data_IF_075675960195
#
_entry.id   IF_075675960195
#
_cell.length_a   1.000
_cell.length_b   1.000
_cell.length_c   1.000
_cell.angle_alpha   90.00
_cell.angle_beta   90.00
_cell.angle_gamma   90.00
#
_symmetry.space_group_name_H-M   'P 1'
#
loop_
_entity.id
_entity.type
_entity.pdbx_description
1 polymer ?
#
# COMPACT_ATOMS: atom_id res chain seq x y z
N UNK A 1 26.23 8.00 37.01
CA UNK A 1 25.30 8.77 35.73
C UNK A 1 24.98 10.41 36.55
N UNK A 2 24.23 10.17 38.24
CA UNK A 2 23.99 11.24 38.99
C UNK A 2 25.21 12.27 39.08
N UNK A 3 26.31 11.59 39.68
CA UNK A 3 27.46 12.66 39.72
C UNK A 3 28.38 12.80 38.67
N UNK A 4 27.71 12.58 37.08
CA UNK A 4 28.11 13.62 36.36
C UNK A 4 27.61 14.76 35.86
N UNK A 5 26.23 14.55 36.04
CA UNK A 5 25.34 15.57 36.28
C UNK A 5 25.41 16.64 36.83
N UNK A 6 25.91 16.11 38.32
CA UNK A 6 26.44 17.38 39.45
C UNK A 6 27.44 18.09 39.09
N UNK A 7 28.88 17.24 38.53
CA UNK A 7 30.01 18.13 38.06
C UNK A 7 29.80 18.61 36.85
N UNK A 8 28.87 18.64 36.26
CA UNK A 8 28.92 19.70 34.85
C UNK A 8 27.49 20.74 35.37
N UNK A 9 26.62 20.30 36.46
CA UNK A 9 25.86 21.98 36.50
C UNK A 9 26.61 22.88 37.78
N UNK A 10 27.96 22.30 38.13
CA UNK A 10 28.82 22.96 39.42
C UNK A 10 29.46 23.99 38.16
N UNK A 11 30.49 22.90 37.10
CA UNK A 11 31.19 23.66 36.16
C UNK A 11 30.41 24.98 35.53
N UNK A 12 29.40 24.92 35.28
CA UNK A 12 28.16 25.78 34.19
C UNK A 12 28.14 26.63 35.52
N UNK A 13 27.64 26.22 36.47
CA UNK A 13 27.73 27.90 37.41
C UNK A 13 28.69 28.44 37.69
N UNK A 14 29.83 27.80 37.76
CA UNK A 14 31.17 29.00 37.90
C UNK A 14 31.54 29.39 36.37
N UNK A 15 30.96 28.58 35.47
CA UNK A 15 31.35 29.57 34.17
C UNK A 15 30.24 30.71 33.78
N UNK A 16 29.04 30.76 34.27
CA UNK A 16 28.07 31.94 34.93
C UNK A 16 28.07 32.75 35.53
N UNK A 17 29.17 32.22 36.76
CA UNK A 17 29.53 33.13 37.73
C UNK A 17 30.72 34.31 37.29
N UNK A 18 31.41 33.59 36.52
CA UNK A 18 32.39 34.30 35.93
C UNK A 18 32.03 35.54 34.94
N UNK A 19 30.90 35.05 34.29
CA UNK A 19 30.65 35.97 33.01
C UNK A 19 29.53 37.14 33.76
N UNK A 20 28.99 36.82 35.26
CA UNK A 20 28.37 37.98 35.98
C UNK A 20 27.02 37.47 36.10
N UNK A 21 26.95 36.53 35.43
CA UNK A 21 25.46 35.85 35.75
C UNK A 21 25.23 34.66 36.98
N UNK A 22 24.37 36.13 38.04
CA UNK A 22 23.28 35.04 39.06
C UNK A 22 22.69 34.36 38.54
N UNK A 23 22.25 33.19 38.14
CA UNK A 23 21.58 32.61 38.51
C UNK A 23 20.53 31.45 39.03
N UNK A 24 19.86 32.32 39.86
CA UNK A 24 18.98 31.83 40.65
C UNK A 24 17.87 30.76 40.80
N UNK A 25 17.82 29.61 41.37
CA UNK A 25 16.78 28.63 41.41
C UNK A 25 15.59 28.94 41.33
N UNK A 26 15.21 30.02 41.24
CA UNK A 26 13.87 31.28 40.47
C UNK A 26 13.97 31.48 39.14
N UNK A 27 15.07 32.10 38.81
CA UNK A 27 15.45 32.18 37.90
C UNK A 27 15.01 30.92 36.51
N UNK A 28 16.09 30.12 36.76
CA UNK A 28 15.49 28.79 36.45
C UNK A 28 14.36 28.70 36.27
N UNK A 29 13.53 28.17 37.56
CA UNK A 29 11.74 27.62 37.27
C UNK A 29 11.40 29.43 36.43
N UNK A 30 11.43 30.08 36.35
CA UNK A 30 10.56 31.07 35.82
C UNK A 30 11.03 31.01 34.31
N UNK A 31 12.06 30.84 33.86
CA UNK A 31 12.93 30.86 32.48
C UNK A 31 12.33 29.28 31.93
N UNK A 32 11.70 28.40 32.54
CA UNK A 32 11.36 26.96 32.47
C UNK A 32 10.10 27.03 32.10
N UNK A 33 9.71 27.85 33.43
CA UNK A 33 8.11 27.84 32.66
C UNK A 33 7.52 28.75 31.95
N UNK A 34 8.41 29.61 31.54
CA UNK A 34 8.15 30.99 30.13
C UNK A 34 8.30 30.33 29.07
N UNK A 35 9.53 29.09 28.94
CA UNK A 35 9.69 28.21 28.03
C UNK A 35 8.68 27.34 27.72
N UNK A 36 7.98 26.61 28.55
CA UNK A 36 6.97 25.23 28.32
C UNK A 36 5.50 26.06 28.36
N UNK A 37 5.35 26.95 28.77
CA UNK A 37 3.98 27.59 29.22
C UNK A 37 3.04 27.62 27.55
N UNK A 38 3.77 28.69 26.38
CA UNK A 38 3.35 28.53 25.32
C UNK A 38 3.35 27.27 24.93
N UNK A 39 4.04 26.07 24.90
CA UNK A 39 3.73 24.95 24.28
C UNK A 39 2.83 24.29 25.18
N UNK A 40 2.92 24.00 26.43
CA UNK A 40 1.42 24.33 26.52
C UNK A 40 0.05 23.92 26.40
N UNK A 41 0.45 25.68 26.35
CA UNK A 41 -0.99 26.20 25.60
C UNK A 41 -1.00 26.14 24.15
N UNK A 42 -0.38 26.11 23.41
CA UNK A 42 -0.23 25.47 22.09
C UNK A 42 -0.84 24.31 21.74
N UNK A 43 -0.56 23.28 22.58
CA UNK A 43 -1.05 21.86 22.80
C UNK A 43 -2.50 21.78 23.06
N UNK A 44 -2.81 22.68 24.38
CA UNK A 44 -4.17 22.79 24.66
C UNK A 44 -5.14 23.11 23.61
N UNK A 45 -4.64 24.50 22.84
CA UNK A 45 -5.24 25.02 21.90
C UNK A 45 -6.28 24.05 20.87
N UNK A 46 -4.44 23.70 20.55
CA UNK A 46 -4.93 22.54 19.32
C UNK A 46 -5.67 20.97 19.64
N UNK A 47 -5.31 20.66 20.66
CA UNK A 47 -6.44 19.55 21.36
C UNK A 47 -7.68 20.12 21.67
N UNK A 48 -8.32 21.20 21.85
CA UNK A 48 -9.53 21.66 21.96
C UNK A 48 -10.00 22.08 20.57
N UNK A 49 -9.17 22.61 19.60
CA UNK A 49 -10.00 23.06 18.10
C UNK A 49 -9.29 21.92 17.02
N UNK A 50 -9.15 20.96 17.53
CA UNK A 50 -8.78 19.90 16.06
C UNK A 50 -10.01 19.17 16.33
N UNK A 51 -10.54 18.81 14.91
CA UNK A 51 -12.07 18.38 15.25
C UNK A 51 -11.80 16.69 15.58
N UNK A 52 -13.21 16.01 16.21
CA UNK A 52 -12.90 14.98 16.55
C UNK A 52 -12.52 14.10 15.94
N UNK A 53 -11.60 13.03 15.46
CA UNK A 53 -12.33 11.57 15.12
C UNK A 53 -13.70 11.44 14.55
N UNK A 54 -13.13 10.90 13.60
CA UNK A 54 -14.83 10.22 12.87
C UNK A 54 -15.07 9.28 13.89
N UNK A 55 -16.37 8.60 14.16
CA UNK A 55 -16.38 7.76 15.18
C UNK A 55 -16.42 6.15 14.33
N UNK A 56 -16.38 5.12 14.74
CA UNK A 56 -15.96 4.06 13.82
C UNK A 56 -17.34 4.07 12.87
N UNK A 57 -17.50 3.18 12.16
CA UNK A 57 -18.75 3.29 11.11
C UNK A 57 -19.41 2.38 12.13
N UNK A 58 -20.81 2.67 12.68
CA UNK A 58 -21.88 1.84 13.20
C UNK A 58 -22.06 0.72 12.15
N UNK A 59 -21.81 -0.87 13.06
CA UNK A 59 -22.02 -1.71 12.72
C UNK A 59 -21.16 -2.69 11.97
N UNK A 60 -19.91 -2.14 11.65
CA UNK A 60 -19.07 -2.64 11.27
C UNK A 60 -17.48 -2.82 12.53
N UNK A 61 -16.81 -3.86 11.93
CA UNK A 61 -15.98 -4.24 12.45
C UNK A 61 -14.31 -4.07 11.07
N UNK A 62 -13.28 -3.40 12.04
CA UNK A 62 -12.24 -3.16 11.23
C UNK A 62 -11.56 -4.36 11.00
N UNK A 63 -11.00 -5.09 9.96
CA UNK A 63 -10.55 -5.89 9.32
C UNK A 63 -9.01 -5.44 9.11
N UNK A 64 -7.88 -6.90 9.10
CA UNK A 64 -6.94 -6.32 8.98
C UNK A 64 -6.18 -6.97 10.54
N UNK A 65 -5.20 -7.77 10.70
CA UNK A 65 -4.20 -7.93 11.78
C UNK A 65 -4.27 -6.64 13.38
N UNK A 66 -4.48 -7.23 14.27
CA UNK A 66 -4.57 -6.28 15.63
C UNK A 66 -3.15 -6.32 16.12
N UNK A 67 -2.00 -7.05 15.56
CA UNK A 67 -0.87 -7.13 16.27
C UNK A 67 0.46 -6.42 15.38
N UNK A 68 0.93 -7.09 15.57
CA UNK A 68 2.72 -6.90 14.37
C UNK A 68 2.76 -7.51 13.40
N UNK A 69 3.11 -6.57 12.17
CA UNK A 69 3.13 -7.11 10.35
C UNK A 69 4.07 -8.83 10.66
N UNK A 70 3.54 -9.49 10.29
CA UNK A 70 4.04 -10.92 9.62
C UNK A 70 5.58 -10.23 8.82
N UNK A 71 5.32 -9.48 8.81
CA UNK A 71 6.51 -8.50 7.27
C UNK A 71 7.52 -8.01 8.42
N UNK A 72 7.72 -7.58 9.68
CA UNK A 72 8.11 -7.08 10.52
C UNK A 72 9.53 -7.52 10.48
N UNK A 73 9.99 -9.28 10.84
CA UNK A 73 10.84 -9.84 10.72
C UNK A 73 11.56 -10.24 9.55
N UNK A 74 10.79 -9.15 8.09
CA UNK A 74 10.90 -9.89 6.81
C UNK A 74 12.60 -9.44 6.45
N UNK A 75 13.68 -8.76 6.94
CA UNK A 75 15.02 -8.81 6.92
C UNK A 75 15.87 -10.12 7.51
N UNK A 76 15.24 -10.56 8.51
CA UNK A 76 16.09 -11.46 9.40
C UNK A 76 16.46 -12.99 7.95
N UNK A 77 18.22 -12.93 8.17
CA UNK A 77 18.60 -13.94 7.31
C UNK A 77 18.30 -15.11 7.77
N UNK A 78 17.47 -15.78 8.37
CA UNK A 78 16.64 -17.07 8.67
C UNK A 78 15.72 -17.23 6.95
N UNK A 79 15.32 -16.09 6.25
CA UNK A 79 14.64 -16.29 4.52
C UNK A 79 15.59 -16.60 4.06
N UNK A 80 16.72 -15.64 3.70
CA UNK A 80 17.65 -15.68 2.80
C UNK A 80 18.54 -16.80 1.88
N UNK A 81 17.82 -17.76 3.14
CA UNK A 81 18.04 -19.42 2.23
C UNK A 81 16.60 -20.16 2.23
N UNK A 82 16.18 -20.92 1.58
CA UNK A 82 15.67 -22.01 1.00
C UNK A 82 16.12 -23.10 1.00
N UNK A 83 15.10 -23.96 1.21
CA UNK A 83 15.84 -25.39 0.93
C UNK A 83 14.40 -26.47 0.29
N UNK A 84 14.33 -27.24 0.11
CA UNK A 84 13.18 -28.62 -0.64
C UNK A 84 12.18 -29.04 0.68
N UNK A 85 11.11 -28.80 0.63
CA UNK A 85 9.91 -28.94 1.54
C UNK A 85 10.22 -30.45 2.53
N UNK A 86 10.49 -30.62 3.34
CA UNK A 86 10.17 -31.93 4.43
C UNK A 86 8.75 -31.25 5.54
N UNK A 87 8.88 -32.58 6.29
CA UNK A 87 7.50 -32.51 6.79
C UNK A 87 7.62 -31.68 7.90
N UNK A 88 8.64 -31.88 8.44
CA UNK A 88 9.22 -31.12 9.41
C UNK A 88 9.59 -29.14 8.81
N UNK A 89 9.61 -28.70 7.80
CA UNK A 89 9.95 -27.41 7.45
C UNK A 89 9.26 -27.64 5.79
N UNK A 90 7.73 -27.71 6.05
CA UNK A 90 6.94 -27.36 4.67
C UNK A 90 7.37 -25.52 4.20
N UNK A 91 7.48 -25.74 2.74
CA UNK A 91 6.85 -24.29 2.53
C UNK A 91 5.58 -23.83 3.40
N UNK A 92 5.24 -22.45 3.30
CA UNK A 92 4.03 -21.66 4.03
C UNK A 92 3.96 -20.52 3.27
N UNK A 93 2.67 -19.70 3.77
CA UNK A 93 2.27 -18.42 3.41
C UNK A 93 2.60 -17.61 4.48
N UNK A 94 3.70 -16.50 4.50
CA UNK A 94 4.45 -16.35 5.67
C UNK A 94 3.48 -14.60 5.87
N UNK A 95 3.01 -14.23 4.83
CA UNK A 95 2.21 -12.75 5.07
C UNK A 95 1.37 -12.51 3.93
N UNK A 96 0.02 -12.10 4.46
CA UNK A 96 -1.27 -11.87 3.08
C UNK A 96 -1.37 -10.31 3.18
N UNK A 97 -1.46 -9.51 2.18
CA UNK A 97 -1.72 -8.10 1.75
C UNK A 97 -2.72 -8.29 0.73
N UNK A 98 -3.51 -7.10 0.76
CA UNK A 98 -4.48 -6.30 0.14
C UNK A 98 -4.39 -5.05 -0.57
N UNK A 99 -5.00 -4.61 -1.35
CA UNK A 99 -4.81 -2.97 -2.13
C UNK A 99 -5.87 -2.66 -2.47
N UNK A 100 -6.99 -2.39 -1.40
CA UNK A 100 -7.88 -2.16 -1.65
C UNK A 100 -8.28 -0.53 -2.61
N UNK A 101 -7.16 0.09 -2.42
CA UNK A 101 -7.24 1.66 -3.04
C UNK A 101 -5.69 0.73 -3.97
N UNK A 102 -6.09 0.93 -5.35
CA UNK A 102 -4.87 0.98 -6.11
C UNK A 102 -3.87 2.02 -6.19
N UNK A 103 -2.53 1.48 -6.06
CA UNK A 103 -1.21 2.78 -6.10
C UNK A 103 -1.52 2.78 -4.19
N UNK A 104 -2.53 2.56 -3.37
CA UNK A 104 -2.40 2.95 -2.22
C UNK A 104 -1.31 2.25 -1.40
N UNK A 105 -1.36 2.06 -0.05
CA UNK A 105 -0.98 1.18 1.14
C UNK A 105 -1.78 0.41 1.50
N UNK A 106 -0.96 -0.87 1.37
CA UNK A 106 -1.41 -2.43 2.14
C UNK A 106 -2.61 -2.42 3.02
N UNK A 107 -3.25 -3.47 3.20
CA UNK A 107 -4.02 -4.02 4.55
C UNK A 107 -3.33 -4.99 4.86
N UNK A 108 -2.59 -5.66 6.00
CA UNK A 108 -2.05 -6.52 6.21
C UNK A 108 -3.13 -7.91 6.66
N UNK A 109 -3.31 -8.93 6.69
CA UNK A 109 -4.84 -9.50 6.91
C UNK A 109 -3.88 -11.10 7.54
N UNK A 110 -4.94 -11.55 8.36
CA UNK A 110 -4.14 -13.24 8.77
C UNK A 110 -4.90 -14.06 7.75
N UNK A 111 -5.72 -13.91 7.64
CA UNK A 111 -6.99 -14.25 6.69
C UNK A 111 -7.94 -13.93 5.71
N UNK A 112 -8.08 -14.48 4.25
CA UNK A 112 -8.73 -13.47 3.27
C UNK A 112 -9.33 -14.93 2.43
N UNK A 113 -10.54 -14.20 2.01
CA UNK A 113 -11.28 -15.32 0.92
C UNK A 113 -10.92 -14.98 -0.51
N UNK A 114 -11.18 -15.75 -1.46
CA UNK A 114 -10.57 -15.50 -2.34
C UNK A 114 -11.91 -15.62 -3.28
N UNK A 115 -12.14 -14.55 -3.97
CA UNK A 115 -13.16 -14.18 -4.95
C UNK A 115 -12.79 -14.46 -6.41
N UNK A 116 -13.87 -14.36 -7.45
CA UNK A 116 -13.17 -14.36 -8.70
C UNK A 116 -12.40 -13.45 -9.44
N UNK A 117 -11.97 -12.78 -8.45
CA UNK A 117 -10.97 -11.12 -9.01
C UNK A 117 -9.63 -11.88 -8.27
N UNK A 118 -9.76 -12.86 -6.92
CA UNK A 118 -8.69 -13.02 -6.37
C UNK A 118 -8.85 -12.51 -4.87
N UNK A 119 -7.87 -12.31 -4.64
CA UNK A 119 -8.10 -11.45 -2.62
C UNK A 119 -9.59 -10.93 -2.25
N UNK A 120 -10.32 -10.95 -1.62
CA UNK A 120 -11.36 -9.96 -1.27
C UNK A 120 -10.83 -8.67 -1.12
N UNK A 121 -11.54 -7.89 -1.62
CA UNK A 121 -11.29 -6.68 -1.40
C UNK A 121 -9.75 -5.87 -1.62
N UNK A 122 -9.51 -6.94 -2.75
CA UNK A 122 -8.30 -6.44 -3.60
C UNK A 122 -8.18 -5.65 -5.27
N UNK A 123 -7.74 -4.61 -4.88
CA UNK A 123 -7.95 -3.04 -5.54
C UNK A 123 -8.99 -3.27 -6.38
N UNK A 124 -10.02 -2.68 -5.66
CA UNK A 124 -11.75 -2.65 -6.08
C UNK A 124 -11.86 -1.21 -6.30
N UNK A 125 -11.06 0.04 -5.98
CA UNK A 125 -11.03 1.43 -6.32
C UNK A 125 -9.18 1.53 -6.40
N UNK A 126 -9.66 2.88 -7.75
CA UNK A 126 -8.54 3.85 -7.79
C UNK A 126 -8.30 4.88 -7.93
N UNK A 127 -7.55 5.79 -7.74
CA UNK A 127 -7.48 7.40 -8.19
C UNK A 127 -7.56 7.36 -10.11
N UNK A 128 -7.83 7.94 -9.99
CA UNK A 128 -7.65 9.28 -11.50
C UNK A 128 -7.17 10.50 -11.63
N UNK A 129 -6.84 11.02 -12.69
CA UNK A 129 -6.51 12.26 -13.18
C UNK A 129 -6.92 12.17 -14.52
N UNK A 130 -7.38 13.80 -14.72
CA UNK A 130 -8.32 14.11 -15.82
C UNK A 130 -6.82 14.54 -16.51
N UNK A 131 -6.93 13.58 -17.79
CA UNK A 131 -5.70 14.05 -18.86
C UNK A 131 -6.48 14.84 -19.81
N UNK A 132 -6.60 15.96 -20.38
CA UNK A 132 -6.76 16.69 -21.84
C UNK A 132 -5.99 16.66 -23.22
N UNK A 133 -6.38 16.48 -24.31
CA UNK A 133 -5.61 16.52 -25.13
C UNK A 133 -4.94 17.61 -25.76
N UNK A 134 -3.96 17.43 -26.21
CA UNK A 134 -3.94 19.01 -27.49
C UNK A 134 -5.08 19.08 -28.54
N UNK A 135 -5.44 20.19 -29.27
CA UNK A 135 -6.39 20.31 -29.99
C UNK A 135 -6.16 19.57 -31.27
N UNK A 136 -6.79 19.06 -31.81
CA UNK A 136 -7.00 18.28 -33.20
C UNK A 136 -6.69 19.21 -34.08
N UNK A 137 -6.21 19.06 -35.32
CA UNK A 137 -6.32 20.37 -36.58
C UNK A 137 -7.47 20.66 -36.16
N UNK A 138 -8.67 19.55 -36.30
CA UNK A 138 -10.46 20.07 -36.02
C UNK A 138 -10.94 21.01 -35.01
N UNK A 139 -10.02 21.12 -34.17
CA UNK A 139 -10.14 22.32 -32.96
C UNK A 139 -10.78 21.27 -32.06
N UNK A 140 -11.00 19.65 -32.17
CA UNK A 140 -11.64 19.12 -31.04
C UNK A 140 -10.50 18.72 -29.95
N UNK A 141 -11.07 18.73 -28.28
CA UNK A 141 -10.09 18.50 -27.43
C UNK A 141 -10.60 17.46 -26.59
N UNK A 142 -10.31 16.76 -26.55
CA UNK A 142 -11.00 15.33 -25.15
C UNK A 142 -10.38 15.42 -24.01
N UNK A 143 -11.07 15.05 -23.33
CA UNK A 143 -10.79 14.72 -21.95
C UNK A 143 -10.84 13.54 -21.32
N UNK A 144 -9.74 12.45 -20.88
CA UNK A 144 -9.86 11.19 -20.64
C UNK A 144 -9.63 11.10 -18.83
N UNK A 145 -9.77 10.20 -18.61
CA UNK A 145 -9.70 10.13 -17.20
C UNK A 145 -8.52 8.62 -17.26
N UNK A 146 -7.17 9.10 -16.87
CA UNK A 146 -6.21 7.96 -16.30
C UNK A 146 -5.83 8.07 -15.23
N UNK A 147 -5.97 6.63 -14.92
CA UNK A 147 -5.48 5.76 -13.68
C UNK A 147 -4.09 6.36 -13.13
N UNK A 148 -4.09 7.04 -11.36
CA UNK A 148 -2.66 7.10 -10.95
C UNK A 148 -2.45 6.05 -10.12
N UNK A 149 -0.85 6.22 -10.64
CA UNK A 149 0.31 4.93 -10.51
C UNK A 149 1.54 6.06 -9.13
N UNK A 150 1.81 4.95 -8.25
CA UNK A 150 2.91 5.38 -7.39
C UNK A 150 4.46 5.60 -7.89
N UNK A 151 4.03 5.33 -9.54
CA UNK A 151 5.65 5.80 -10.27
C UNK A 151 5.44 7.02 -11.04
N UNK A 152 4.33 7.57 -10.89
CA UNK A 152 3.88 9.07 -10.90
C UNK A 152 4.22 10.03 -10.13
N UNK A 153 2.99 9.49 -9.05
CA UNK A 153 2.87 9.94 -7.86
C UNK A 153 2.93 9.24 -6.72
N UNK A 154 4.55 9.12 -6.34
CA UNK A 154 4.89 8.35 -4.86
C UNK A 154 4.26 8.12 -3.61
N UNK A 155 3.64 9.96 -3.60
CA UNK A 155 3.14 9.83 -2.26
C UNK A 155 2.07 8.96 -1.99
N UNK A 156 1.27 8.11 -3.07
CA UNK A 156 0.00 7.44 -3.26
C UNK A 156 0.94 6.52 -2.49
N UNK A 157 1.47 5.82 -1.73
CA UNK A 157 2.40 5.00 -1.13
C UNK A 157 1.97 5.25 0.78
N UNK A 158 1.65 7.13 0.81
CA UNK A 158 1.47 7.51 2.06
C UNK A 158 -0.10 7.67 1.86
N UNK A 159 -1.10 7.10 1.21
CA UNK A 159 -2.46 7.11 1.55
C UNK A 159 -2.79 5.56 1.73
N UNK A 160 -2.88 5.71 3.13
CA UNK A 160 -3.31 4.68 3.97
C UNK A 160 -4.94 4.13 3.94
N UNK A 161 -5.14 2.89 3.80
CA UNK A 161 -6.57 2.26 3.56
C UNK A 161 -7.04 1.24 4.64
N UNK A 162 -8.13 1.36 5.37
CA UNK A 162 -8.72 0.45 6.24
C UNK A 162 -10.18 -0.11 5.97
N UNK A 163 -10.08 -1.45 5.74
CA UNK A 163 -11.38 -1.96 5.63
C UNK A 163 -12.23 -2.61 6.81
N UNK A 164 -13.34 -1.78 6.64
CA UNK A 164 -14.54 -2.46 7.04
C UNK A 164 -15.64 -2.97 7.06
N UNK A 165 -16.17 -4.16 7.85
CA UNK A 165 -16.61 -5.14 7.05
C UNK A 165 -17.87 -4.77 8.62
N UNK A 166 -18.97 -5.80 7.75
CA UNK A 166 -20.37 -5.48 8.56
C UNK A 166 -19.82 -6.63 9.74
N UNK A 167 -20.47 -6.67 11.07
CA UNK A 167 -20.87 -7.75 11.76
C UNK A 167 -21.60 -7.64 12.96
N UNK A 168 -22.29 -8.60 13.24
CA UNK A 168 -23.52 -8.22 14.00
C UNK A 168 -23.37 -8.09 15.26
N UNK A 169 -22.29 -8.49 15.38
CA UNK A 169 -21.70 -8.34 17.05
C UNK A 169 -21.21 -6.48 17.67
N UNK A 170 -20.98 -6.03 16.43
CA UNK A 170 -20.55 -4.37 16.44
C UNK A 170 -21.26 -3.75 16.78
N UNK A 171 -20.77 -2.42 17.68
CA UNK A 171 -21.44 -1.70 18.24
C UNK A 171 -22.12 -1.08 16.99
N UNK A 172 -23.61 -0.50 17.35
CA UNK A 172 -24.67 -0.10 16.08
C UNK A 172 -24.96 -0.44 14.89
N UNK A 173 -24.67 -1.90 15.28
CA UNK A 173 -25.44 -2.40 14.17
C UNK A 173 -27.12 -2.39 14.21
N UNK A 174 -27.01 -2.05 12.86
CA UNK A 174 -28.44 -2.31 12.35
C UNK A 174 -28.91 -3.05 10.64
N UNK A 175 -29.69 -3.92 10.48
CA UNK A 175 -29.81 -4.35 9.38
C UNK A 175 -29.76 -3.61 8.11
N UNK A 176 -30.62 -2.16 8.45
CA UNK A 176 -31.21 -1.25 7.56
C UNK A 176 -30.02 0.00 7.60
N UNK A 177 -28.54 -0.53 8.22
CA UNK A 177 -27.58 0.35 8.50
C UNK A 177 -27.09 1.10 7.49
N UNK A 178 -26.47 2.36 7.04
CA UNK A 178 -26.09 2.76 6.06
C UNK A 178 -24.88 1.96 5.45
N UNK A 179 -23.75 1.72 6.07
CA UNK A 179 -22.66 0.70 5.85
C UNK A 179 -22.97 -0.94 5.99
N UNK A 180 -23.96 -1.36 6.54
CA UNK A 180 -24.22 -3.11 6.29
C UNK A 180 -25.27 -3.15 5.15
N UNK A 181 -25.61 -2.12 4.50
CA UNK A 181 -26.27 -1.80 3.35
C UNK A 181 -25.36 -1.85 2.12
N UNK A 182 -24.33 -1.25 2.41
CA UNK A 182 -22.47 -1.37 1.77
C UNK A 182 -22.15 -2.03 1.66
N UNK A 183 -22.11 -3.33 2.08
CA UNK A 183 -21.29 -4.75 2.65
C UNK A 183 -19.76 -4.16 3.22
N UNK A 184 -20.20 -2.87 3.98
CA UNK A 184 -19.04 -1.96 4.96
C UNK A 184 -18.73 -0.77 4.23
N UNK A 185 -17.70 -0.56 4.45
CA UNK A 185 -17.00 0.54 3.67
C UNK A 185 -15.48 0.64 3.91
N UNK A 186 -14.75 1.34 3.07
CA UNK A 186 -12.87 1.68 3.29
C UNK A 186 -12.83 2.47 3.25
N UNK A 187 -12.52 3.07 4.57
CA UNK A 187 -11.65 4.52 5.34
C UNK A 187 -10.49 4.99 4.71
N UNK A 188 -9.90 5.70 3.78
CA UNK A 188 -8.66 6.26 3.34
C UNK A 188 -8.08 7.58 4.05
N UNK A 189 -6.94 7.29 4.60
CA UNK A 189 -6.51 7.96 5.31
C UNK A 189 -5.08 8.84 4.58
N UNK A 190 -5.25 9.90 4.51
CA UNK A 190 -3.79 10.84 4.01
C UNK A 190 -3.12 11.78 4.91
N UNK A 191 -1.63 11.87 5.00
CA UNK A 191 -1.28 12.80 5.50
C UNK A 191 -1.21 14.02 4.64
N UNK A 192 -2.07 15.22 5.94
CA UNK A 192 -1.75 16.56 5.29
C UNK A 192 -1.24 17.74 6.61
N UNK A 193 -0.01 18.25 6.60
CA UNK A 193 0.31 19.46 7.09
C UNK A 193 0.06 20.52 6.47
N UNK A 194 -1.06 21.00 7.27
CA UNK A 194 -1.47 23.01 7.02
C UNK A 194 -0.56 23.56 7.18
N UNK A 195 -0.45 24.61 6.61
CA UNK A 195 0.26 25.75 6.51
C UNK A 195 0.63 26.09 7.74
N UNK A 196 1.73 26.69 8.47
CA UNK A 196 2.01 27.05 9.87
C UNK A 196 2.80 28.30 9.23
N UNK A 197 1.77 29.73 10.01
CA UNK A 197 2.33 30.70 9.71
C UNK A 197 2.32 31.37 11.12
N UNK A 198 2.98 32.57 11.71
CA UNK A 198 2.78 33.10 12.69
C UNK A 198 1.17 33.85 13.35
N UNK A 199 0.47 33.14 12.58
CA UNK A 199 -1.14 33.78 12.81
C UNK A 199 -1.50 33.30 13.98
N UNK A 200 -3.04 33.47 14.01
CA UNK A 200 -3.16 32.38 15.16
C UNK A 200 -3.61 30.98 14.62
N UNK A 201 -4.55 30.96 13.93
CA UNK A 201 -4.31 29.55 12.65
C UNK A 201 -3.46 28.75 12.88
N UNK A 202 -2.21 29.63 11.98
CA UNK A 202 -0.79 29.13 11.55
C UNK A 202 -0.14 28.08 12.84
N UNK A 203 -0.33 29.09 14.20
CA UNK A 203 -0.03 28.44 15.73
C UNK A 203 -0.56 27.23 16.36
N UNK A 204 -2.11 27.61 15.61
CA UNK A 204 -2.65 26.17 16.12
C UNK A 204 -2.15 24.86 14.98
N UNK A 205 -1.74 25.12 13.84
CA UNK A 205 -1.40 24.16 12.96
C UNK A 205 -0.16 23.79 13.61
N UNK A 206 0.58 24.14 14.39
CA UNK A 206 2.34 24.31 14.26
C UNK A 206 1.75 23.36 15.95
N UNK A 207 0.98 23.32 17.12
CA UNK A 207 0.62 23.15 17.73
C UNK A 207 -0.12 21.15 16.98
N UNK A 208 -0.57 21.11 16.36
CA UNK A 208 -1.66 19.71 15.77
C UNK A 208 -0.21 18.97 14.91
N UNK A 209 1.13 19.18 14.90
CA UNK A 209 1.98 19.19 13.83
C UNK A 209 2.59 18.72 15.12
N UNK A 210 3.19 19.25 16.25
CA UNK A 210 3.62 18.49 17.27
C UNK A 210 2.53 17.48 18.28
N UNK A 211 1.42 17.38 18.21
CA UNK A 211 0.56 16.76 18.62
C UNK A 211 0.77 15.21 17.92
N UNK A 212 0.95 15.15 16.81
CA UNK A 212 1.17 14.38 16.16
C UNK A 212 2.19 13.42 15.82
N UNK A 213 3.40 14.31 15.89
CA UNK A 213 4.69 13.79 16.60
C UNK A 213 4.60 12.94 17.88
N UNK A 214 4.05 13.87 18.81
CA UNK A 214 4.35 12.97 20.35
C UNK A 214 2.98 11.68 20.02
N UNK A 215 2.75 12.03 19.54
CA UNK A 215 1.60 10.35 19.06
C UNK A 215 2.46 9.07 17.91
N UNK A 216 3.72 9.67 17.84
CA UNK A 216 4.26 9.30 16.47
C UNK A 216 3.94 8.81 15.21
N UNK A 217 3.22 9.65 15.13
CA UNK A 217 2.64 10.10 14.03
C UNK A 217 3.26 11.27 13.23
N UNK A 218 3.95 11.30 11.81
CA UNK A 218 5.12 11.75 11.43
C UNK A 218 4.15 12.92 10.94
N UNK A 219 2.79 13.49 10.65
CA UNK A 219 2.20 14.31 10.24
C UNK A 219 0.72 14.35 10.43
N UNK A 220 -0.50 15.74 10.62
CA UNK A 220 -1.55 15.35 11.04
C UNK A 220 -2.48 14.32 9.42
N UNK A 221 -3.26 13.55 10.18
CA UNK A 221 -3.79 12.94 8.69
C UNK A 221 -5.74 13.62 8.77
N UNK A 222 -5.96 13.30 7.18
CA UNK A 222 -7.05 13.43 7.01
C UNK A 222 -7.55 11.87 6.62
N UNK A 223 -8.98 11.81 6.78
CA UNK A 223 -9.74 11.35 6.49
C UNK A 223 -11.18 11.07 5.79
N UNK A 224 -11.74 10.15 4.92
CA UNK A 224 -12.70 10.31 4.00
C UNK A 224 -12.95 8.76 3.67
N UNK A 225 -14.67 8.50 3.66
CA UNK A 225 -15.17 6.94 3.90
C UNK A 225 -15.73 7.17 2.69
N UNK A 226 -15.70 6.02 2.16
CA UNK A 226 -16.14 5.06 0.91
C UNK A 226 -17.09 3.74 1.12
N UNK A 227 -18.31 3.65 0.51
CA UNK A 227 -19.02 2.41 0.49
C UNK A 227 -18.48 0.92 -0.10
N UNK A 228 -18.34 -0.21 0.49
CA UNK A 228 -17.96 -1.29 -0.68
C UNK A 228 -18.96 -1.76 -1.75
N UNK A 229 -19.94 -1.63 -1.55
CA UNK A 229 -20.96 -2.06 -2.33
C UNK A 229 -22.35 -0.99 -2.57
N UNK A 230 -22.33 0.38 -3.27
CA UNK A 230 -23.44 1.53 -2.98
C UNK A 230 -24.44 0.95 -3.21
N UNK A 231 -25.86 0.56 -2.28
CA UNK A 231 -26.77 0.03 -3.01
C UNK A 231 -27.58 1.47 -4.14
N UNK A 232 -28.33 1.00 -4.76
CA UNK A 232 -29.15 2.02 -6.42
C UNK A 232 -29.50 3.25 -5.31
N UNK A 233 -30.35 3.15 -4.54
CA UNK A 233 -30.44 4.49 -3.88
C UNK A 233 -29.62 5.35 -3.70
N UNK A 234 -28.42 5.06 -3.19
CA UNK A 234 -27.36 5.63 -2.57
C UNK A 234 -26.90 6.31 -4.12
N UNK A 235 -26.62 5.47 -4.91
CA UNK A 235 -25.98 6.06 -6.25
C UNK A 235 -26.77 7.38 -7.40
N UNK A 236 -28.28 6.89 -6.77
CA UNK A 236 -28.74 7.98 -7.33
C UNK A 236 -28.91 9.25 -6.42
N UNK A 237 -28.99 9.12 -4.91
CA UNK A 237 -29.20 9.89 -4.27
C UNK A 237 -27.62 11.28 -4.15
N UNK A 238 -26.22 10.50 -4.31
CA UNK A 238 -25.12 10.99 -4.67
C UNK A 238 -24.71 11.03 -5.80
N UNK A 239 -25.32 11.00 -6.64
CA UNK A 239 -25.26 11.68 -8.39
C UNK A 239 -24.51 10.59 -8.90
N UNK A 240 -24.27 9.13 -8.33
CA UNK A 240 -22.74 8.64 -9.31
C UNK A 240 -22.76 8.30 -10.67
N UNK A 241 -21.48 8.37 -11.31
CA UNK A 241 -21.51 8.29 -12.67
C UNK A 241 -20.61 7.73 -13.56
N UNK A 242 -21.17 6.78 -14.54
CA UNK A 242 -20.50 5.64 -14.81
C UNK A 242 -19.78 6.64 -16.09
N UNK A 243 -17.94 5.91 -15.98
CA UNK A 243 -17.39 6.95 -16.37
C UNK A 243 -16.21 6.18 -17.66
N UNK A 244 -15.63 6.15 -18.71
CA UNK A 244 -14.20 5.34 -19.20
C UNK A 244 -13.43 5.82 -17.85
N UNK A 245 -12.85 4.94 -17.63
CA UNK A 245 -11.32 5.07 -17.24
C UNK A 245 -9.95 4.11 -17.85
N UNK A 246 -9.15 4.97 -18.48
CA UNK A 246 -8.13 4.30 -19.12
C UNK A 246 -7.09 3.31 -18.03
N UNK A 247 -7.14 2.40 -18.03
CA UNK A 247 -5.92 1.55 -17.49
C UNK A 247 -5.03 1.10 -18.23
N UNK A 248 -3.56 1.66 -18.55
CA UNK A 248 -3.07 0.99 -19.66
C UNK A 248 -3.45 1.02 -21.07
N UNK A 249 -3.61 0.13 -21.40
CA UNK A 249 -4.38 -0.34 -23.39
C UNK A 249 -5.86 -0.42 -22.50
N UNK A 250 -6.58 -1.03 -21.55
CA UNK A 250 -7.97 -0.77 -21.20
C UNK A 250 -8.29 0.55 -20.94
N UNK A 251 -9.72 0.26 -21.28
CA UNK A 251 -10.42 1.72 -20.76
C UNK A 251 -12.13 1.28 -20.38
N UNK A 252 -12.35 0.41 -19.22
CA UNK A 252 -13.11 -0.15 -18.51
C UNK A 252 -14.09 1.12 -18.26
N UNK A 253 -15.36 0.86 -18.09
CA UNK A 253 -16.54 1.50 -17.15
C UNK A 253 -16.36 1.23 -15.92
N UNK A 254 -16.40 2.32 -15.29
CA UNK A 254 -16.00 2.59 -13.64
C UNK A 254 -17.06 3.41 -13.28
N UNK A 255 -17.33 3.42 -12.06
CA UNK A 255 -18.33 4.22 -11.18
C UNK A 255 -17.32 5.38 -10.52
N UNK A 256 -17.29 6.44 -11.02
CA UNK A 256 -17.15 7.78 -10.29
C UNK A 256 -17.60 8.17 -8.74
N UNK A 257 -17.15 7.60 -7.66
CA UNK A 257 -17.78 7.67 -6.49
C UNK A 257 -17.03 9.33 -5.65
N UNK A 258 -16.49 9.73 -6.20
CA UNK A 258 -16.30 11.07 -5.89
C UNK A 258 -16.89 11.97 -4.93
N UNK A 259 -18.26 11.77 -5.13
CA UNK A 259 -19.36 12.78 -4.62
C UNK A 259 -19.65 12.24 -3.23
N UNK A 260 -19.12 11.19 -2.59
CA UNK A 260 -19.16 10.73 -1.24
C UNK A 260 -17.78 11.87 -0.91
N UNK A 261 -17.17 12.46 -1.23
CA UNK A 261 -15.99 12.99 -0.20
C UNK A 261 -16.30 14.37 -0.16
N UNK A 262 -15.96 14.85 0.85
CA UNK A 262 -15.62 16.60 1.06
C UNK A 262 -14.96 17.23 -0.08
N UNK A 263 -15.70 18.48 -0.84
CA UNK A 263 -14.29 19.07 -2.01
C UNK A 263 -13.27 19.10 -1.17
N UNK A 264 -12.98 20.09 -0.55
CA UNK A 264 -11.86 20.79 0.20
C UNK A 264 -10.86 18.85 0.83
N UNK A 265 -11.75 18.38 1.50
CA UNK A 265 -10.43 17.03 1.35
C UNK A 265 -10.13 16.55 0.45
N UNK A 266 -10.79 16.48 -0.50
CA UNK A 266 -10.38 16.04 -1.62
C UNK A 266 -9.29 16.41 -2.50
N UNK A 267 -9.40 17.98 -2.51
CA UNK A 267 -8.59 18.89 -2.58
C UNK A 267 -7.20 19.06 -2.04
N UNK A 268 -7.21 18.66 -0.76
CA UNK A 268 -6.27 18.58 -0.39
C UNK A 268 -6.06 17.32 -0.39
N UNK A 269 -6.02 16.29 -0.59
CA UNK A 269 -5.87 15.11 -1.13
C UNK A 269 -5.09 15.21 -2.60
N UNK A 270 -5.21 16.19 -3.58
CA UNK A 270 -5.13 16.46 -4.65
C UNK A 270 -3.89 16.97 -4.38
N UNK A 271 -3.72 17.97 -3.99
CA UNK A 271 -2.47 18.62 -3.31
C UNK A 271 -1.14 18.19 -2.75
N UNK A 272 -1.92 16.93 -1.97
CA UNK A 272 -0.65 16.29 -0.76
C UNK A 272 -0.21 15.70 -2.06
N UNK A 273 -0.67 14.55 -3.53
CA UNK A 273 -0.34 13.89 -4.33
C UNK A 273 0.70 14.32 -5.74
N UNK A 274 0.51 15.91 -5.19
CA UNK A 274 0.99 16.54 -6.28
C UNK A 274 0.81 16.70 -7.94
N UNK A 275 -0.90 16.31 -8.03
CA UNK A 275 -1.38 16.99 -9.07
C UNK A 275 -1.83 17.93 -9.45
N UNK A 276 -1.17 18.11 -10.40
CA UNK A 276 -1.88 19.25 -11.53
C UNK A 276 -3.28 19.22 -11.76
N UNK A 277 -3.77 18.20 -12.05
CA UNK A 277 -4.76 17.99 -12.72
C UNK A 277 -6.05 17.53 -12.19
N UNK A 278 -7.44 17.40 -12.38
CA UNK A 278 -8.41 17.43 -11.32
C UNK A 278 -8.40 16.12 -11.17
N UNK A 279 -8.77 15.47 -9.85
CA UNK A 279 -8.80 13.83 -9.79
C UNK A 279 -9.99 13.26 -9.45
N UNK A 280 -10.24 11.99 -9.57
CA UNK A 280 -11.41 11.74 -8.48
C UNK A 280 -10.94 10.22 -8.88
N UNK A 281 -12.55 9.63 -7.57
CA UNK A 281 -12.32 8.37 -7.05
C UNK A 281 -12.90 7.35 -7.98
N UNK A 282 -12.66 6.34 -8.39
CA UNK A 282 -13.14 5.27 -9.29
C UNK A 282 -13.15 4.09 -8.41
N UNK A 283 -14.29 3.07 -8.60
CA UNK A 283 -14.65 1.87 -8.10
C UNK A 283 -15.10 1.25 -9.37
N UNK A 284 -14.60 -0.17 -9.30
CA UNK A 284 -14.95 -1.38 -10.40
C UNK A 284 -16.42 -1.63 -10.47
N UNK A 285 -16.82 -1.66 -11.57
CA UNK A 285 -18.31 -2.30 -11.69
C UNK A 285 -18.18 -3.31 -11.26
N UNK A 286 -18.74 -4.23 -10.56
CA UNK A 286 -18.82 -5.70 -10.06
C UNK A 286 -19.28 -6.33 -11.30
N UNK A 287 -20.37 -5.69 -12.28
CA UNK A 287 -21.21 -6.91 -13.53
C UNK A 287 -20.02 -6.49 -14.40
N UNK A 288 -19.31 -5.78 -14.77
CA UNK A 288 -18.29 -5.48 -15.68
C UNK A 288 -16.23 -5.68 -15.45
N UNK A 289 -16.73 -6.53 -14.97
CA UNK A 289 -14.99 -7.08 -14.74
C UNK A 289 -14.40 -6.48 -16.05
N UNK A 290 -12.96 -7.26 -15.56
CA UNK A 290 -12.08 -7.07 -16.92
C UNK A 290 -11.86 -8.71 -17.04
N UNK A 291 -11.43 -8.75 -18.41
CA UNK A 291 -11.22 -10.47 -18.48
C UNK A 291 -9.69 -10.54 -19.28
N UNK A 292 -9.09 -11.69 -18.69
CA UNK A 292 -7.49 -11.76 -19.01
C UNK A 292 -7.25 -12.97 -20.03
N UNK A 293 -7.22 -12.44 -21.27
CA UNK A 293 -6.54 -13.85 -21.80
C UNK A 293 -5.68 -14.32 -21.88
N UNK A 294 -4.13 -14.20 -21.72
CA UNK A 294 -2.79 -13.96 -21.90
C UNK A 294 -2.49 -15.54 -21.35
N UNK A 295 -1.81 -15.28 -20.56
CA UNK A 295 -0.86 -16.57 -20.04
C UNK A 295 -2.15 -16.98 -18.74
N UNK A 296 -3.19 -16.36 -18.31
CA UNK A 296 -4.69 -17.04 -18.06
C UNK A 296 -4.73 -18.57 -18.47
N UNK A 297 -4.71 -18.92 -17.47
CA UNK A 297 -6.14 -20.80 -18.18
C UNK A 297 -6.59 -20.63 -19.23
N UNK A 298 -7.30 -21.47 -19.62
CA UNK A 298 -8.16 -21.01 -20.94
C UNK A 298 -9.62 -21.27 -20.37
N UNK A 299 -10.29 -20.82 -20.42
CA UNK A 299 -11.89 -21.24 -20.48
C UNK A 299 -12.23 -22.42 -20.88
N UNK A 300 -11.94 -22.80 -21.78
CA UNK A 300 -11.90 -24.80 -22.35
C UNK A 300 -11.40 -25.54 -21.01
N UNK A 301 -10.41 -25.39 -19.98
CA UNK A 301 -9.13 -26.29 -19.59
C UNK A 301 -10.28 -26.03 -18.11
N UNK A 302 -10.55 -24.70 -17.84
CA UNK A 302 -10.83 -24.34 -16.17
C UNK A 302 -12.58 -24.09 -16.36
N UNK A 303 -13.12 -24.22 -17.12
CA UNK A 303 -14.73 -23.87 -17.33
C UNK A 303 -15.02 -22.41 -17.25
N UNK A 304 -13.82 -21.08 -16.75
CA UNK A 304 -14.40 -19.48 -16.24
C UNK A 304 -13.17 -18.92 -17.42
N UNK A 305 -13.31 -17.66 -17.69
CA UNK A 305 -12.66 -16.20 -18.14
C UNK A 305 -11.92 -16.04 -16.95
N UNK A 306 -10.42 -15.68 -16.91
CA UNK A 306 -10.22 -14.95 -15.74
C UNK A 306 -10.24 -13.54 -15.48
N UNK A 307 -11.29 -12.72 -14.68
CA UNK A 307 -11.22 -11.84 -14.17
C UNK A 307 -10.69 -10.82 -13.56
N UNK A 308 -10.30 -9.47 -13.66
CA UNK A 308 -9.70 -8.49 -13.03
C UNK A 308 -10.56 -7.35 -13.05
N UNK A 309 -10.17 -7.04 -11.38
CA UNK A 309 -10.64 -5.44 -10.86
C UNK A 309 -9.87 -4.60 -11.38
N UNK A 310 -9.35 -3.47 -10.60
CA UNK A 310 -8.37 -2.63 -11.25
C UNK A 310 -6.87 -2.91 -10.67
N UNK A 311 -6.75 -4.06 -10.95
CA UNK A 311 -5.20 -4.78 -10.85
C UNK A 311 -4.47 -4.50 -12.69
N UNK A 312 -3.26 -4.82 -12.50
CA UNK A 312 -2.89 -4.45 -13.83
C UNK A 312 -2.24 -6.20 -14.93
N UNK A 313 -2.70 -6.80 -14.51
CA UNK A 313 -2.74 -7.83 -15.03
C UNK A 313 -3.41 -9.07 -14.53
N UNK A 314 -3.24 -9.69 -13.10
CA UNK A 314 -3.57 -10.69 -12.98
C UNK A 314 -4.74 -10.56 -11.40
N UNK A 315 -5.31 -11.50 -11.08
CA UNK A 315 -6.01 -11.33 -9.67
C UNK A 315 -4.92 -11.36 -8.30
N UNK A 316 -4.11 -12.00 -8.47
CA UNK A 316 -3.18 -12.77 -6.88
C UNK A 316 -1.59 -12.63 -7.84
N UNK A 317 -0.80 -11.90 -6.83
CA UNK A 317 0.37 -11.83 -6.86
C UNK A 317 1.48 -12.37 -5.95
N UNK A 318 2.35 -13.26 -6.16
CA UNK A 318 2.81 -14.35 -4.91
C UNK A 318 4.56 -13.77 -5.34
N UNK A 319 4.67 -13.74 -4.01
CA UNK A 319 6.64 -13.14 -3.59
C UNK A 319 7.45 -14.44 -2.78
N UNK A 320 8.70 -14.86 -2.92
CA UNK A 320 9.35 -15.35 -2.16
C UNK A 320 10.38 -14.11 -1.97
N UNK A 321 10.62 -14.95 -0.02
CA UNK A 321 11.21 -13.97 0.74
C UNK A 321 12.78 -14.08 0.37
N UNK A 322 13.08 -15.33 -0.24
CA UNK A 322 14.30 -15.74 -0.66
C UNK A 322 14.78 -15.05 -1.39
N UNK A 323 13.83 -14.51 -2.48
CA UNK A 323 14.30 -14.08 -4.24
C UNK A 323 14.07 -12.86 -3.44
N UNK A 324 13.57 -11.89 -2.50
CA UNK A 324 13.95 -10.71 -2.43
C UNK A 324 15.04 -10.11 -1.33
N UNK A 325 15.45 -11.07 -0.52
CA UNK A 325 16.80 -11.32 -0.40
C UNK A 325 17.57 -11.33 -0.82
N UNK A 326 17.57 -12.26 -1.97
CA UNK A 326 19.10 -12.58 -3.25
C UNK A 326 19.11 -11.03 -3.81
N UNK A 327 17.93 -10.71 -4.30
CA UNK A 327 18.32 -9.02 -4.89
C UNK A 327 18.94 -7.51 -4.06
N UNK A 328 18.28 -7.91 -3.21
CA UNK A 328 18.66 -6.98 -1.53
C UNK A 328 20.58 -7.11 -1.81
N UNK A 329 20.89 -8.72 -0.87
CA UNK A 329 22.44 -8.75 -1.68
C UNK A 329 23.18 -7.86 -3.10
N UNK A 330 22.62 -7.86 -3.82
CA UNK A 330 22.91 -7.57 -5.00
C UNK A 330 23.05 -5.92 -5.49
N UNK A 331 21.88 -5.33 -4.33
CA UNK A 331 22.15 -4.09 -4.45
C UNK A 331 23.31 -3.22 -4.66
N UNK A 332 23.26 -2.41 -5.07
CA UNK A 332 25.00 -1.78 -4.78
C UNK A 332 25.02 -1.17 -3.01
N UNK A 333 26.03 -1.27 -2.64
CA UNK A 333 25.89 -1.06 -1.51
C UNK A 333 26.12 0.90 -1.03
N UNK A 334 25.45 1.38 -0.18
CA UNK A 334 25.66 2.92 -0.11
C UNK A 334 27.53 2.99 0.71
N UNK A 335 28.26 2.96 -0.89
CA UNK A 335 29.84 3.47 -1.05
C UNK A 335 29.65 4.63 0.38
N UNK A 336 30.84 4.33 0.88
CA UNK A 336 31.31 5.45 1.74
C UNK A 336 31.98 6.80 0.93
N UNK A 337 31.32 7.31 -0.17
CA UNK A 337 31.64 8.15 -0.67
C UNK A 337 30.59 9.61 0.11
N UNK A 338 31.30 10.64 0.55
CA UNK A 338 30.63 11.62 1.23
C UNK A 338 29.95 12.44 0.17
N UNK A 339 29.70 12.30 -0.60
CA UNK A 339 28.73 13.39 -1.56
C UNK A 339 27.28 13.08 -1.74
N UNK A 340 26.57 11.91 -1.58
CA UNK A 340 25.27 11.66 -1.70
C UNK A 340 24.70 10.54 -0.67
N UNK A 341 25.25 10.96 0.82
CA UNK A 341 24.63 9.74 1.74
C UNK A 341 23.09 10.34 1.85
N UNK A 342 22.38 11.52 1.64
CA UNK A 342 21.24 11.49 1.82
C UNK A 342 19.69 11.05 1.16
N UNK A 343 20.92 10.26 -0.13
CA UNK A 343 19.39 9.67 -1.37
C UNK A 343 19.52 8.32 -1.02
N UNK A 344 20.56 7.17 -0.57
CA UNK A 344 20.57 6.25 -0.55
C UNK A 344 20.02 5.15 0.42
N UNK A 345 18.44 5.31 0.69
CA UNK A 345 17.57 4.99 1.84
C UNK A 345 17.56 3.25 1.89
N UNK A 346 18.57 2.56 1.20
CA UNK A 346 18.36 1.08 0.87
C UNK A 346 19.18 0.45 1.34
N UNK A 347 19.09 0.42 2.88
CA UNK A 347 20.05 -0.53 4.29
C UNK A 347 19.33 -1.67 4.23
N UNK A 348 18.11 -1.92 3.56
CA UNK A 348 17.40 -3.11 3.71
C UNK A 348 16.32 -2.87 2.65
N UNK A 349 15.96 -3.64 1.77
CA UNK A 349 15.10 -3.73 0.63
C UNK A 349 13.92 -4.05 1.05
N UNK A 350 12.23 -3.15 1.37
CA UNK A 350 11.30 -3.85 1.87
C UNK A 350 10.63 -4.75 0.73
N UNK A 351 10.13 -5.54 0.92
CA UNK A 351 9.34 -6.52 0.33
C UNK A 351 8.27 -6.21 0.07
N UNK A 352 7.65 -5.11 0.28
CA UNK A 352 6.39 -4.40 0.13
C UNK A 352 6.53 -3.49 -1.19
N UNK A 353 7.19 -3.23 -1.71
CA UNK A 353 7.97 -2.33 -2.58
C UNK A 353 7.50 -3.13 -4.18
N UNK A 354 7.05 -4.45 -3.84
CA UNK A 354 6.64 -5.47 -5.03
C UNK A 354 5.30 -5.59 -4.98
N UNK A 355 4.78 -5.08 -4.14
CA UNK A 355 3.24 -5.09 -3.75
C UNK A 355 2.39 -6.95 -4.13
N UNK A 356 3.13 -7.26 -3.31
CA UNK A 356 2.67 -8.77 -3.61
C UNK A 356 1.14 -9.18 -2.66
N UNK A 357 0.71 -9.94 -2.98
CA UNK A 357 -0.63 -10.10 -2.16
C UNK A 357 -0.20 -11.31 -1.54
N UNK A 358 0.46 -12.49 -1.58
CA UNK A 358 0.68 -13.52 -0.95
C UNK A 358 2.72 -13.46 -0.56
N UNK A 359 2.79 -13.60 0.44
CA UNK A 359 4.34 -14.07 0.81
C UNK A 359 4.54 -15.05 1.19
N UNK A 360 5.60 -15.58 0.66
CA UNK A 360 5.78 -17.24 0.99
C UNK A 360 7.07 -17.09 1.55
N UNK A 361 7.80 -18.34 1.90
CA UNK A 361 8.84 -18.36 2.59
C UNK A 361 8.98 -20.14 2.88
N UNK A 362 10.07 -20.58 2.75
CA UNK A 362 10.34 -22.10 2.63
C UNK A 362 11.63 -22.28 1.14
N UNK A 363 10.80 -22.11 0.25
CA UNK A 363 11.74 -22.08 -1.32
C UNK A 363 12.65 -21.46 -1.68
N UNK A 364 13.84 -22.06 -2.04
CA UNK A 364 15.22 -21.49 -2.38
C UNK A 364 14.55 -20.52 -3.29
N UNK A 365 15.39 -19.36 -3.22
CA UNK A 365 15.69 -18.08 -4.20
C UNK A 365 15.40 -18.09 -5.44
N UNK A 366 14.40 -17.55 -6.23
CA UNK A 366 13.56 -17.76 -7.71
C UNK A 366 12.83 -19.25 -7.75
N UNK A 367 12.41 -20.07 -6.70
CA UNK A 367 12.11 -21.51 -7.58
C UNK A 367 10.58 -21.24 -7.46
N UNK A 368 10.18 -20.00 -7.05
CA UNK A 368 8.67 -19.70 -7.42
C UNK A 368 8.56 -19.61 -9.21
N UNK A 369 9.60 -19.46 -9.87
CA UNK A 369 9.66 -18.51 -11.51
C UNK A 369 9.26 -20.40 -12.01
N UNK A 370 9.55 -21.07 -11.36
CA UNK A 370 9.49 -22.75 -12.29
C UNK A 370 7.77 -23.10 -12.21
N UNK A 371 7.13 -22.82 -11.41
CA UNK A 371 5.46 -23.48 -10.39
C UNK A 371 4.67 -23.16 -11.57
N UNK A 372 4.15 -23.97 -12.38
CA UNK A 372 3.05 -23.94 -13.18
C UNK A 372 1.23 -24.53 -11.95
N UNK A 373 1.65 -25.09 -11.49
CA UNK A 373 0.24 -25.22 -10.31
C UNK A 373 0.91 -25.42 -8.97
N UNK A 374 0.14 -24.90 -7.87
CA UNK A 374 0.28 -24.62 -6.94
C UNK A 374 -0.93 -24.87 -5.64
N UNK A 375 -0.94 -25.65 -4.78
CA UNK A 375 -2.24 -26.16 -3.50
C UNK A 375 -1.82 -25.16 -2.11
N UNK A 376 -2.20 -24.61 -2.56
CA UNK A 376 -2.68 -24.15 -0.98
C UNK A 376 -3.76 -25.47 0.05
N UNK A 377 -3.04 -25.55 1.11
CA UNK A 377 -3.82 -26.45 2.18
C UNK A 377 -3.66 -26.04 3.63
N UNK A 378 -4.89 -25.21 4.01
CA UNK A 378 -4.87 -25.31 5.57
C UNK A 378 -4.12 -25.59 6.21
N UNK A 379 -3.86 -24.78 7.40
CA UNK A 379 -2.72 -25.44 8.45
C UNK A 379 -3.69 -27.16 9.05
N UNK A 380 -5.25 -26.56 9.47
CA UNK A 380 -6.10 -28.02 9.82
C UNK A 380 -6.25 -29.31 8.67
N UNK A 381 -5.99 -28.69 7.72
CA UNK A 381 -6.46 -29.16 6.32
C UNK A 381 -7.68 -29.67 5.72
N UNK A 382 -8.59 -28.84 6.08
CA UNK A 382 -10.21 -28.83 6.09
C UNK A 382 -9.88 -27.94 5.16
N UNK A 383 -9.37 -27.11 4.57
CA UNK A 383 -9.67 -26.48 2.90
C UNK A 383 -8.47 -26.46 2.20
N UNK A 384 -8.60 -26.41 0.94
CA UNK A 384 -7.13 -26.14 -0.14
C UNK A 384 -7.89 -25.40 -1.26
N UNK A 385 -7.15 -24.74 -1.57
CA UNK A 385 -7.13 -24.21 -2.60
C UNK A 385 -6.06 -24.23 -3.78
N UNK A 386 -6.90 -24.40 -4.94
CA UNK A 386 -5.48 -24.91 -6.01
C UNK A 386 -5.78 -23.36 -6.89
N UNK A 387 -4.42 -23.02 -6.86
CA UNK A 387 -3.69 -22.49 -7.91
C UNK A 387 -3.46 -22.27 -9.35
N UNK A 388 -3.44 -22.23 -10.56
CA UNK A 388 -2.47 -21.72 -12.04
C UNK A 388 -1.88 -20.51 -11.43
N UNK A 389 -0.53 -21.19 -11.71
CA UNK A 389 0.85 -20.17 -12.01
C UNK A 389 0.65 -19.86 -13.25
N UNK A 390 0.21 -18.63 -13.53
CA UNK A 390 -0.06 -18.01 -15.09
C UNK A 390 1.26 -17.37 -15.92
N UNK A 391 1.87 -16.50 -14.97
CA UNK A 391 3.43 -16.03 -15.99
C UNK A 391 4.42 -15.33 -14.81
N UNK A 392 5.19 -15.16 -15.19
CA UNK A 392 6.62 -14.17 -14.09
C UNK A 392 6.51 -13.10 -14.10
N UNK A 393 6.08 -11.86 -12.87
CA UNK A 393 5.86 -10.49 -12.93
C UNK A 393 6.93 -10.05 -13.38
N UNK A 394 6.67 -9.44 -14.46
CA UNK A 394 7.70 -8.20 -14.80
C UNK A 394 7.54 -7.29 -14.56
N UNK A 395 8.89 -6.43 -14.19
CA UNK A 395 8.67 -5.55 -13.20
C UNK A 395 9.10 -4.32 -14.03
N UNK A 396 8.57 -2.94 -13.30
CA UNK A 396 8.65 -1.68 -13.95
C UNK A 396 9.05 -0.76 -12.60
N UNK A 397 9.41 0.80 -12.90
CA UNK A 397 9.93 1.72 -11.89
C UNK A 397 9.13 1.41 -10.41
N UNK A 398 8.17 0.68 -10.22
CA UNK A 398 7.31 0.69 -9.33
C UNK A 398 7.49 1.07 -7.99
N UNK A 399 8.68 -0.43 -8.19
CA UNK A 399 9.16 -0.78 -6.68
C UNK A 399 10.14 0.05 -6.16
N UNK A 400 10.97 0.79 -7.22
CA UNK A 400 11.72 2.00 -6.86
C UNK A 400 11.52 3.04 -6.03
N UNK A 401 9.97 3.09 -5.54
CA UNK A 401 9.63 3.86 -4.22
C UNK A 401 9.59 2.89 -3.19
N UNK A 402 10.28 4.17 -1.97
CA UNK A 402 9.98 3.57 -0.91
C UNK A 402 8.49 3.67 -0.16
N UNK A 403 7.55 2.40 0.43
CA UNK A 403 6.60 2.31 0.79
C UNK A 403 6.42 3.26 2.25
N UNK A 404 7.28 3.22 3.00
CA UNK A 404 7.56 4.27 4.28
C UNK A 404 7.65 5.41 4.36
N UNK A 405 8.42 5.86 3.65
CA UNK A 405 9.37 7.59 2.83
C UNK A 405 8.17 8.24 1.43
N UNK A 406 7.73 7.36 0.72
CA UNK A 406 7.42 7.42 -0.56
C UNK A 406 8.07 8.61 -1.65
N UNK A 407 9.65 8.22 -1.11
CA UNK A 407 10.65 8.94 -2.32
C UNK A 407 11.03 8.01 -3.06
N UNK A 408 10.79 7.82 -4.47
CA UNK A 408 11.47 7.09 -5.26
C UNK A 408 12.66 7.04 -5.55
N UNK A 409 13.64 6.47 -5.58
CA UNK A 409 14.77 6.03 -6.38
C UNK A 409 15.13 6.15 -7.56
N UNK A 410 15.65 7.15 -7.99
CA UNK A 410 16.01 7.06 -10.00
C UNK A 410 15.75 5.46 -10.13
N UNK A 411 16.58 4.80 -9.78
CA UNK A 411 17.41 3.34 -10.57
C UNK A 411 16.99 2.37 -9.96
N UNK A 412 16.94 2.17 -8.22
CA UNK A 412 17.33 1.05 -7.77
C UNK A 412 15.54 0.77 -7.18
N UNK A 413 14.80 -0.69 -7.13
CA UNK A 413 15.77 -1.87 -7.37
C UNK A 413 15.61 -1.96 -8.66
N UNK A 414 15.67 -1.42 -9.60
CA UNK A 414 14.70 -2.02 -10.81
C UNK A 414 16.11 -2.14 -12.03
N UNK A 415 17.16 -1.03 -11.67
CA UNK A 415 18.28 -1.45 -12.30
C UNK A 415 18.92 -2.63 -11.92
N UNK A 416 19.16 -2.94 -11.06
CA UNK A 416 20.13 -4.19 -10.00
C UNK A 416 19.46 -5.49 -10.71
N UNK A 417 17.44 -5.35 -11.17
CA UNK A 417 16.84 -6.87 -11.59
C UNK A 417 17.22 -6.70 -12.52
N UNK A 418 17.44 -5.77 -13.65
CA UNK A 418 17.63 -5.61 -15.06
C UNK A 418 18.82 -6.40 -15.30
N UNK A 419 19.94 -6.13 -14.82
CA UNK A 419 21.27 -6.65 -14.89
C UNK A 419 21.50 -8.19 -14.56
N UNK A 420 20.55 -8.84 -13.86
CA UNK A 420 20.30 -10.34 -13.77
C UNK A 420 18.94 -11.24 -13.77
N UNK A 421 17.68 -10.57 -13.90
CA UNK A 421 16.52 -10.88 -13.83
C UNK A 421 16.10 -10.89 -15.14
N UNK A 422 16.48 -10.60 -16.30
CA UNK A 422 15.84 -10.57 -17.43
C UNK A 422 15.47 -12.06 -17.72
N UNK A 423 14.43 -12.79 -17.77
CA UNK A 423 14.61 -14.58 -17.58
C UNK A 423 13.52 -14.75 -19.18
N UNK A 424 12.60 -13.96 -19.15
CA UNK A 424 11.47 -14.29 -20.23
C UNK A 424 12.61 -14.14 -21.27
N UNK A 425 12.67 -15.01 -22.46
CA UNK A 425 12.76 -14.73 -23.98
C UNK A 425 12.28 -13.93 -24.52
N UNK A 426 12.44 -12.95 -25.31
CA UNK A 426 11.59 -12.04 -26.24
C UNK A 426 11.36 -10.67 -25.29
N UNK A 427 11.64 -10.89 -23.72
CA UNK A 427 11.49 -9.44 -22.74
C UNK A 427 12.42 -9.05 -22.72
N UNK A 428 12.47 -7.66 -22.70
CA UNK A 428 13.61 -6.87 -22.05
C UNK A 428 13.27 -6.49 -20.48
N UNK A 429 12.12 -7.18 -20.28
CA UNK A 429 11.92 -6.59 -18.39
C UNK A 429 12.11 -7.49 -17.43
N UNK A 430 12.66 -7.40 -16.79
CA UNK A 430 13.37 -8.12 -15.64
C UNK A 430 12.08 -8.51 -14.48
N UNK A 431 12.38 -9.69 -14.60
CA UNK A 431 11.17 -10.54 -13.82
C UNK A 431 11.53 -10.69 -11.86
N UNK A 432 10.42 -10.51 -11.40
CA UNK A 432 10.48 -11.09 -9.42
C UNK A 432 9.44 -11.84 -9.34
N UNK A 433 8.98 -12.90 -8.81
CA UNK A 433 7.35 -13.13 -8.26
C UNK A 433 6.72 -13.65 -9.37
N UNK A 434 5.69 -14.21 -8.94
CA UNK A 434 4.66 -14.76 -9.90
C UNK A 434 3.16 -14.03 -9.47
N UNK A 435 2.43 -14.02 -11.03
CA UNK A 435 1.04 -13.74 -11.54
C UNK A 435 0.47 -14.75 -11.43
N UNK A 436 -0.93 -15.09 -10.65
CA UNK A 436 -1.42 -16.03 -10.45
C UNK A 436 -2.56 -15.83 -10.23
N UNK A 437 -3.68 -17.45 -11.00
CA UNK A 437 -5.12 -17.19 -11.20
C UNK A 437 -5.49 -18.40 -10.54
N UNK A 438 -6.54 -18.06 -8.92
CA UNK A 438 -6.94 -19.01 -8.27
C UNK A 438 -8.27 -19.68 -9.29
N UNK A 439 -7.74 -21.14 -9.35
CA UNK A 439 -9.02 -21.47 -9.39
C UNK A 439 -10.25 -21.84 -9.20
N UNK A 440 -10.01 -22.43 -7.95
CA UNK A 440 -11.41 -22.49 -6.49
C UNK A 440 -11.37 -21.56 -6.11
N UNK A 441 -12.78 -21.03 -5.66
CA UNK A 441 -13.03 -19.87 -4.40
C UNK A 441 -12.68 -20.79 -2.61
N UNK A 442 -12.24 -19.85 -2.41
CA UNK A 442 -12.05 -20.07 -0.52
C UNK A 442 -11.10 -19.46 0.39
N UNK A 443 -10.83 -19.60 0.66
CA UNK A 443 -10.08 -19.18 1.97
C UNK A 443 -8.31 -19.03 2.03
N UNK A 444 -7.85 -18.60 2.05
CA UNK A 444 -6.60 -18.49 2.34
C UNK A 444 -5.87 -17.79 3.41
N UNK A 445 -4.95 -17.95 4.45
CA UNK A 445 -4.44 -18.27 5.57
C UNK A 445 -3.17 -18.15 6.11
N UNK A 446 -2.27 -16.82 6.46
CA UNK A 446 -1.31 -17.36 7.26
C UNK A 446 -0.41 -18.58 7.87
N UNK A 447 0.51 -19.21 7.42
CA UNK A 447 0.86 -20.17 7.38
C UNK A 447 0.47 -21.56 6.80
N UNK A 448 -0.72 -21.47 5.91
CA UNK A 448 -0.96 -22.12 5.31
C UNK A 448 0.25 -22.66 4.36
N UNK A 449 0.15 -24.19 4.18
CA UNK A 449 1.40 -24.95 3.33
C UNK A 449 0.98 -24.81 2.11
N UNK A 450 2.12 -24.90 1.41
CA UNK A 450 2.56 -24.59 0.27
C UNK A 450 3.06 -26.07 -0.84
N UNK A 451 1.98 -26.65 -1.73
CA UNK A 451 2.37 -27.99 -2.38
C UNK A 451 2.57 -27.16 -3.89
N UNK A 452 4.19 -27.81 -4.48
CA UNK A 452 3.66 -27.53 -6.22
C UNK A 452 3.54 -28.49 -6.56
N UNK A 453 2.03 -28.80 -7.37
CA UNK A 453 1.64 -29.44 -8.36
C UNK A 453 2.03 -30.06 -9.36
N UNK A 454 2.66 -28.94 -10.50
CA UNK A 454 3.42 -28.95 -11.56
C UNK A 454 4.37 -28.33 -11.73
N UNK A 455 5.45 -28.52 -12.59
CA UNK A 455 6.40 -27.54 -12.81
C UNK A 455 6.94 -27.58 -14.50
N UNK A 456 6.96 -25.83 -14.57
CA UNK A 456 7.69 -26.07 -16.25
C UNK A 456 7.83 -24.71 -16.25
N UNK A 457 8.36 -24.73 -18.00
CA UNK A 457 8.79 -23.31 -18.39
C UNK A 457 7.63 -22.35 -18.26
N UNK A 458 7.45 -20.88 -18.12
CA UNK A 458 6.96 -19.70 -18.35
C UNK A 458 7.89 -19.02 -20.08
N UNK A 459 6.66 -18.54 -20.71
CA UNK A 459 7.02 -17.56 -21.71
C UNK A 459 6.14 -16.61 -21.45
N UNK A 460 6.77 -15.70 -21.80
CA UNK A 460 6.07 -14.22 -22.05
C UNK A 460 5.39 -13.87 -23.46
N UNK A 461 4.22 -13.81 -23.40
CA UNK A 461 2.99 -13.45 -24.15
C UNK A 461 3.00 -12.04 -24.45
N UNK A 462 4.01 -11.19 -25.06
CA UNK A 462 4.02 -9.88 -25.59
C UNK A 462 2.86 -9.87 -26.29
N UNK A 463 1.82 -8.44 -26.30
CA UNK A 463 1.09 -8.55 -26.97
C UNK A 463 0.50 -8.30 -28.23
N UNK A 464 1.61 -9.62 -29.09
CA UNK A 464 0.81 -9.40 -30.48
C UNK A 464 0.94 -11.51 -30.51
N UNK A 465 0.49 -12.08 -29.88
CA UNK A 465 -0.19 -13.61 -29.91
C UNK A 465 0.81 -14.32 -30.16
N UNK A 466 2.36 -14.16 -30.70
CA UNK A 466 2.84 -14.94 -30.85
C UNK A 466 4.14 -15.46 -29.59
N UNK A 467 3.72 -16.85 -29.11
CA UNK A 467 4.14 -18.05 -28.69
C UNK A 467 5.55 -17.48 -29.35
N UNK A 468 6.85 -17.60 -28.87
CA UNK A 468 8.58 -17.80 -29.57
C UNK A 468 8.81 -19.11 -28.88
N UNK A 469 8.48 -20.12 -29.65
CA UNK A 469 9.38 -21.61 -29.40
C UNK A 469 11.01 -21.30 -30.00
N UNK A 470 11.52 -22.08 -28.68
CA UNK A 470 12.79 -22.05 -28.70
C UNK A 470 14.02 -20.99 -28.04
#
# INVERSE_FOLDING_TARGET
MAQNVEHMLIAANDILQEAGINITLQTILITTVSCIAPVILLLLLATLKSPASLPSPAGCRKLGIRGRSNLEDQYSKRYAKGGDPTPQKPWTVKALFVYPLKSGAPVELDKSDIDRTGLKYDRQFTLAQQVTSLPTLDGKVTSEWHFMTQRKFPRLAKVETEIWVPDPSARGYKEDGEWVKSDGCLIIRFPFSPDTDFTLEGLINYGKIMLAKLGRQSEPTLEFRVPFNPPQERIEKKGYRNEVLRIWKDSPVALNVSSEIDREVFEKLRYTLGAANPIALFRIDANAYREVHKCAPKKEDVGFETVIGMHDSYPVHILNLASVHDVASKLPNPSSDFGEIWQRHLTLLDALRFRANIYITGPPAFAEDNWKKAKLTSSDSTSSLDMHISCRTTRCKLPNVDPKTAIADKNEPLTTLRSYRIIDQGSKNACLGMQVTPLDMGTVAVGDKIEVLETGKHFFDGGEGKKVDG
#
